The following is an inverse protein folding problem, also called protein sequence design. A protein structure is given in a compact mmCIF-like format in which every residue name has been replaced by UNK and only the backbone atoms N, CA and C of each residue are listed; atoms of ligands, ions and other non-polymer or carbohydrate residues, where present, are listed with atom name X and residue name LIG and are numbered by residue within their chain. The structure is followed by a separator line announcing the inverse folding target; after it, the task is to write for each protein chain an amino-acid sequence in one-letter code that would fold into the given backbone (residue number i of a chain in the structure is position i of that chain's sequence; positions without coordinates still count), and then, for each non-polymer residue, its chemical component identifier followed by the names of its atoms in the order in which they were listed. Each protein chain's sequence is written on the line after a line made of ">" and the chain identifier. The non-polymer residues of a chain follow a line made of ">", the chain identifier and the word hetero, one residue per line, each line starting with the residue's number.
data_IF_904009366984
#
_entry.id   IF_904009366984
#
_cell.length_a   1.000
_cell.length_b   1.000
_cell.length_c   1.000
_cell.angle_alpha   90.00
_cell.angle_beta   90.00
_cell.angle_gamma   90.00
#
_symmetry.space_group_name_H-M   'P 1'
#
loop_
_entity.id
_entity.type
_entity.pdbx_description
1 polymer ?
#
# COMPACT_ATOMS: atom_id res chain seq x y z
N UNK A 1 5.36 -15.76 -9.89
CA UNK A 1 5.74 -13.88 -10.40
C UNK A 1 7.08 -14.00 -9.73
N UNK A 2 7.90 -12.88 -10.28
CA UNK A 2 9.41 -12.62 -9.69
C UNK A 2 9.24 -11.45 -9.43
N UNK A 3 9.91 -10.37 -8.87
CA UNK A 3 10.22 -9.34 -8.19
C UNK A 3 10.38 -8.49 -9.40
N UNK A 4 10.85 -9.19 -10.73
CA UNK A 4 11.41 -8.24 -11.78
C UNK A 4 10.02 -7.98 -12.62
N UNK A 5 8.73 -9.14 -12.59
CA UNK A 5 8.03 -8.73 -13.17
C UNK A 5 6.59 -7.73 -12.17
N UNK A 6 7.02 -7.82 -11.33
CA UNK A 6 6.15 -7.45 -10.05
C UNK A 6 6.44 -5.62 -10.93
N UNK A 7 8.13 -5.61 -10.80
CA UNK A 7 8.15 -4.19 -10.76
C UNK A 7 8.00 -3.57 -12.32
N UNK A 8 7.48 -4.35 -12.92
CA UNK A 8 7.53 -3.88 -14.34
C UNK A 8 6.19 -3.90 -14.34
N UNK A 9 5.09 -4.58 -13.93
CA UNK A 9 3.77 -4.24 -13.76
C UNK A 9 3.00 -3.10 -13.05
N UNK A 10 4.26 -2.68 -12.13
CA UNK A 10 3.96 -1.37 -11.47
C UNK A 10 4.31 -0.45 -11.82
N UNK A 11 5.22 -0.43 -12.61
CA UNK A 11 6.07 0.85 -14.08
C UNK A 11 4.42 0.95 -14.67
N UNK A 12 4.07 -0.34 -15.55
CA UNK A 12 2.59 -0.05 -16.50
C UNK A 12 1.76 0.58 -15.82
N UNK A 13 1.18 0.17 -14.43
CA UNK A 13 0.18 0.55 -14.02
C UNK A 13 0.17 2.20 -13.52
N UNK A 14 1.73 2.48 -13.13
CA UNK A 14 1.79 4.15 -12.99
C UNK A 14 1.39 4.74 -14.18
N UNK A 15 2.01 4.20 -15.13
CA UNK A 15 1.93 5.04 -16.44
C UNK A 15 0.68 5.17 -17.03
N UNK A 16 -0.27 3.85 -16.79
CA UNK A 16 -1.52 4.08 -17.42
C UNK A 16 -2.39 4.64 -16.17
N UNK A 17 -2.12 4.75 -15.13
CA UNK A 17 -2.91 5.84 -14.10
C UNK A 17 -2.69 7.26 -14.31
N UNK A 18 -1.43 7.79 -14.53
CA UNK A 18 -0.92 8.78 -15.64
C UNK A 18 -2.18 8.95 -16.05
N UNK A 19 -1.86 8.58 -17.47
CA UNK A 19 -2.78 8.97 -18.40
C UNK A 19 -4.32 8.61 -18.07
N UNK A 20 -4.92 7.83 -17.70
CA UNK A 20 -6.02 8.18 -17.25
C UNK A 20 -6.42 9.14 -16.41
N UNK A 21 -5.43 9.99 -15.40
CA UNK A 21 -5.96 11.06 -14.86
C UNK A 21 -5.76 12.00 -15.97
N UNK A 22 -5.21 12.33 -16.90
CA UNK A 22 -4.76 13.32 -18.02
C UNK A 22 -6.01 13.11 -19.00
N UNK A 23 -6.41 12.06 -18.83
CA UNK A 23 -8.21 12.38 -19.69
C UNK A 23 -8.86 12.87 -19.10
N UNK A 24 -8.95 12.66 -17.77
CA UNK A 24 -10.32 12.81 -16.56
C UNK A 24 -9.45 15.13 -16.72
N UNK A 25 -8.80 15.43 -16.24
CA UNK A 25 -8.62 16.49 -16.35
C UNK A 25 -9.35 17.36 -17.81
N UNK A 26 -8.95 16.77 -19.07
CA UNK A 26 -9.61 16.78 -20.64
C UNK A 26 -11.27 16.71 -20.74
N UNK A 27 -11.55 16.25 -19.59
CA UNK A 27 -13.05 16.66 -20.21
C UNK A 27 -13.50 15.80 -20.43
N UNK A 28 -15.28 15.56 -20.48
CA UNK A 28 -15.99 14.32 -21.42
C UNK A 28 -15.79 14.89 -22.56
N UNK A 29 -15.36 14.40 -24.15
CA UNK A 29 -15.29 14.32 -25.03
C UNK A 29 -15.79 12.75 -25.28
N UNK A 30 -16.51 12.19 -26.46
CA UNK A 30 -16.61 11.16 -27.10
C UNK A 30 -15.36 10.48 -27.45
N UNK A 31 -14.28 10.90 -27.62
CA UNK A 31 -12.93 10.54 -27.64
C UNK A 31 -12.23 10.01 -26.45
N UNK A 32 -12.05 11.09 -25.38
CA UNK A 32 -11.86 10.73 -24.24
C UNK A 32 -12.67 9.53 -23.34
N UNK A 33 -14.10 8.91 -23.34
CA UNK A 33 -14.83 7.90 -23.62
C UNK A 33 -13.89 6.65 -23.93
N UNK A 34 -13.79 6.59 -24.76
CA UNK A 34 -13.26 5.73 -26.14
C UNK A 34 -11.74 5.17 -25.48
N UNK A 35 -10.54 6.41 -25.28
CA UNK A 35 -9.37 5.92 -24.47
C UNK A 35 -9.70 5.43 -22.97
N UNK A 36 -10.71 6.31 -21.96
CA UNK A 36 -10.76 5.50 -21.03
C UNK A 36 -10.84 4.47 -21.24
N UNK A 37 -12.01 3.67 -21.98
CA UNK A 37 -12.54 2.69 -21.63
C UNK A 37 -11.13 1.38 -22.35
N UNK A 38 -10.71 1.86 -23.34
CA UNK A 38 -9.21 1.43 -23.86
C UNK A 38 -8.08 1.39 -22.39
N UNK A 39 -7.88 2.50 -21.90
CA UNK A 39 -6.90 2.20 -21.05
C UNK A 39 -7.28 1.22 -19.45
N UNK A 40 -8.88 1.46 -19.16
CA UNK A 40 -8.98 0.64 -18.31
C UNK A 40 -9.16 -1.11 -18.84
N UNK A 41 -9.32 -1.20 -19.85
CA UNK A 41 -9.03 -3.09 -20.55
C UNK A 41 -7.48 -2.95 -20.32
N UNK A 42 -6.61 -1.93 -20.50
CA UNK A 42 -4.94 -2.83 -20.53
C UNK A 42 -4.71 -2.54 -19.17
N UNK A 43 -5.69 -1.75 -18.41
CA UNK A 43 -5.31 -1.83 -17.00
C UNK A 43 -6.16 -3.25 -16.02
N UNK A 44 -7.21 -3.86 -16.61
CA UNK A 44 -7.50 -4.69 -16.39
C UNK A 44 -7.03 -6.32 -16.30
N UNK A 45 -6.01 -6.06 -17.02
CA UNK A 45 -4.95 -7.06 -17.02
C UNK A 45 -3.85 -7.14 -16.37
N UNK A 46 -3.81 -6.15 -15.16
CA UNK A 46 -2.92 -6.19 -14.18
C UNK A 46 -3.88 -5.89 -12.63
N UNK A 47 -5.48 -6.61 -12.51
CA UNK A 47 -6.28 -7.18 -11.53
C UNK A 47 -6.04 -8.31 -11.23
N UNK A 48 -6.34 -8.99 -10.26
CA UNK A 48 -6.81 -10.52 -9.77
C UNK A 48 -7.58 -10.86 -10.53
N UNK A 49 -7.49 -12.12 -10.87
CA UNK A 49 -8.73 -12.72 -11.02
C UNK A 49 -10.02 -13.29 -10.58
N UNK A 50 -11.56 -12.13 -11.24
CA UNK A 50 -12.16 -12.13 -10.39
C UNK A 50 -12.38 -10.92 -10.03
N UNK A 51 -11.89 -9.94 -10.12
CA UNK A 51 -12.27 -8.35 -9.72
C UNK A 51 -13.10 -8.20 -11.56
N UNK A 52 -14.39 -7.80 -10.88
CA UNK A 52 -15.14 -7.04 -11.98
C UNK A 52 -14.65 -5.29 -12.26
N UNK A 53 -13.41 -5.58 -13.07
CA UNK A 53 -12.66 -4.19 -13.34
C UNK A 53 -13.52 -3.10 -13.66
N UNK A 54 -14.03 -3.53 -14.63
CA UNK A 54 -15.09 -2.27 -15.47
C UNK A 54 -16.10 -1.72 -14.82
N UNK A 55 -16.68 -2.76 -13.74
CA UNK A 55 -17.72 -1.92 -12.84
C UNK A 55 -17.06 -0.93 -12.03
N UNK A 56 -15.55 -1.25 -11.56
CA UNK A 56 -14.94 -0.67 -10.31
C UNK A 56 -14.65 0.76 -10.97
N UNK A 57 -14.14 0.86 -12.48
CA UNK A 57 -13.62 1.99 -12.98
C UNK A 57 -14.75 2.68 -13.30
N UNK A 58 -16.28 2.07 -13.51
CA UNK A 58 -17.14 2.69 -13.98
C UNK A 58 -18.43 3.59 -12.20
N UNK A 59 -17.92 2.89 -11.32
CA UNK A 59 -18.04 3.84 -9.88
C UNK A 59 -17.19 4.51 -9.79
N UNK A 60 -15.65 4.57 -9.90
CA UNK A 60 -14.53 5.50 -9.99
C UNK A 60 -14.95 6.98 -10.25
N UNK A 61 -15.75 6.70 -12.05
CA UNK A 61 -15.57 7.80 -13.12
C UNK A 61 -17.46 8.61 -12.24
N UNK A 62 -18.02 7.85 -11.63
CA UNK A 62 -19.52 8.46 -11.42
C UNK A 62 -18.76 9.18 -10.10
N UNK A 63 -17.99 8.55 -9.43
CA UNK A 63 -17.81 9.70 -8.04
C UNK A 63 -16.21 10.50 -8.61
N UNK A 64 -15.75 10.50 -9.23
CA UNK A 64 -15.24 11.84 -9.97
C UNK A 64 -16.48 13.14 -10.54
N UNK A 65 -17.18 12.38 -11.36
CA UNK A 65 -18.18 13.38 -11.72
C UNK A 65 -18.51 13.86 -11.20
N UNK A 66 -19.33 12.95 -9.45
CA UNK A 66 -19.95 13.53 -8.93
C UNK A 66 -19.64 14.71 -7.69
N UNK A 67 -18.39 14.51 -7.69
CA UNK A 67 -17.47 15.76 -7.25
C UNK A 67 -16.37 16.84 -7.96
N UNK A 68 -17.08 16.78 -9.22
CA UNK A 68 -16.47 17.57 -10.36
C UNK A 68 -15.92 19.13 -10.31
N UNK A 69 -16.55 19.41 -9.15
CA UNK A 69 -16.55 21.21 -8.76
C UNK A 69 -15.48 21.27 -7.91
N UNK A 70 -15.37 20.20 -6.71
CA UNK A 70 -14.27 19.84 -5.65
C UNK A 70 -13.52 19.60 -5.83
N UNK A 71 -12.32 20.03 -6.31
CA UNK A 71 -10.88 19.79 -6.74
C UNK A 71 -10.05 18.87 -5.46
N UNK A 72 -10.39 19.25 -4.05
CA UNK A 72 -9.92 18.88 -2.98
C UNK A 72 -10.56 17.46 -2.93
N UNK A 73 -11.81 17.10 -3.06
CA UNK A 73 -12.84 16.16 -2.70
C UNK A 73 -12.19 15.01 -3.79
N UNK A 74 -11.92 15.58 -4.98
CA UNK A 74 -11.01 14.78 -6.12
C UNK A 74 -9.28 14.71 -5.97
N UNK A 75 -9.05 15.11 -5.53
CA UNK A 75 -7.97 14.95 -5.08
C UNK A 75 -7.79 13.69 -4.34
N UNK A 76 -8.42 13.69 -3.18
CA UNK A 76 -8.51 12.74 -2.60
C UNK A 76 -9.10 11.52 -3.01
N UNK A 77 -10.08 11.19 -3.63
CA UNK A 77 -10.56 10.29 -4.34
C UNK A 77 -9.79 9.15 -6.02
N UNK A 78 -8.87 10.32 -5.90
CA UNK A 78 -7.89 10.08 -7.02
C UNK A 78 -6.54 9.51 -5.77
N UNK A 79 -6.46 9.86 -4.62
CA UNK A 79 -5.60 9.41 -3.69
C UNK A 79 -5.97 8.01 -3.58
N UNK A 80 -7.06 7.42 -2.79
CA UNK A 80 -7.71 6.29 -2.62
C UNK A 80 -7.58 5.82 -3.89
N UNK A 81 -8.14 6.20 -4.87
CA UNK A 81 -8.54 5.46 -6.50
C UNK A 81 -8.81 4.46 -6.16
N UNK A 82 -8.98 3.47 -7.65
CA UNK A 82 -9.69 1.99 -7.66
C UNK A 82 -8.70 0.92 -7.12
N UNK A 83 -8.13 1.22 -6.21
CA UNK A 83 -6.77 0.07 -6.40
C UNK A 83 -7.20 -0.82 -4.50
N UNK A 84 -8.28 -1.36 -5.39
CA UNK A 84 -8.48 -3.15 -4.33
C UNK A 84 -7.07 -3.51 -4.08
N UNK A 85 -6.68 -3.91 -4.86
CA UNK A 85 -5.37 -4.93 -5.02
C UNK A 85 -3.84 -4.13 -5.16
N UNK A 86 -3.34 -2.84 -5.06
CA UNK A 86 -2.14 -2.91 -5.86
C UNK A 86 -0.96 -3.81 -5.75
N UNK A 87 -0.34 -4.18 -7.15
CA UNK A 87 0.14 -4.82 -7.23
C UNK A 87 1.40 -5.05 -6.52
N UNK A 88 1.46 -6.16 -5.61
CA UNK A 88 2.96 -6.51 -4.14
C UNK A 88 3.88 -5.46 -4.92
N UNK A 89 4.51 -4.49 -3.70
CA UNK A 89 5.53 -4.12 -4.20
C UNK A 89 6.75 -4.79 -3.06
N UNK A 90 7.74 -5.15 -4.22
CA UNK A 90 8.93 -5.65 -3.39
C UNK A 90 10.11 -4.71 -3.84
N UNK A 91 10.43 -4.12 -2.79
CA UNK A 91 11.50 -3.03 -2.72
C UNK A 91 12.70 -3.76 -3.32
N UNK A 92 13.65 -3.43 -3.91
CA UNK A 92 14.79 -3.58 -4.52
C UNK A 92 15.99 -3.63 -2.80
N UNK A 93 16.87 -4.37 -2.60
CA UNK A 93 17.64 -3.92 -1.48
C UNK A 93 18.22 -2.06 -1.31
N UNK A 94 18.80 -1.56 -2.50
CA UNK A 94 19.02 -0.24 -2.33
C UNK A 94 17.84 1.01 -1.96
N UNK A 95 16.42 -0.17 -2.48
CA UNK A 95 15.56 0.87 -1.87
C UNK A 95 15.07 0.67 -0.60
N UNK A 96 15.40 -0.24 0.08
CA UNK A 96 15.66 -0.42 1.43
C UNK A 96 16.64 -0.16 2.17
N UNK A 97 17.85 0.26 1.55
CA UNK A 97 18.53 0.60 2.28
C UNK A 97 18.06 2.53 1.80
N UNK A 98 17.98 2.64 1.36
CA UNK A 98 17.19 4.31 0.89
C UNK A 98 16.44 4.52 2.06
N UNK A 99 15.33 3.81 2.25
CA UNK A 99 14.53 3.97 3.37
C UNK A 99 14.79 3.92 4.54
N UNK A 100 15.71 2.75 4.77
CA UNK A 100 16.15 3.20 6.26
C UNK A 100 17.01 4.40 6.35
N UNK A 101 18.19 4.83 5.66
CA UNK A 101 18.78 5.86 5.76
C UNK A 101 17.85 6.72 5.86
N UNK A 102 16.84 7.20 5.21
CA UNK A 102 15.66 8.58 5.38
C UNK A 102 15.67 8.36 6.46
N UNK A 103 14.63 7.11 7.18
CA UNK A 103 14.04 7.50 8.43
C UNK A 103 15.41 7.63 9.40
N UNK A 104 16.69 7.05 9.63
CA UNK A 104 17.65 7.65 10.00
C UNK A 104 18.23 9.06 10.19
N UNK A 105 17.80 9.68 8.90
CA UNK A 105 18.07 11.20 8.88
C UNK A 105 16.89 11.57 9.60
N UNK A 106 15.81 11.16 9.56
CA UNK A 106 14.42 12.02 9.98
C UNK A 106 14.75 11.85 11.66
N UNK A 107 15.18 11.06 12.31
CA UNK A 107 15.32 10.74 13.61
C UNK A 107 16.25 11.74 14.08
N UNK A 108 17.76 11.82 13.30
CA UNK A 108 18.80 12.82 13.84
C UNK A 108 17.93 14.71 13.71
N UNK A 109 16.99 14.33 12.19
CA UNK A 109 16.52 16.10 12.38
C UNK A 109 15.74 16.34 12.97
N UNK A 110 15.16 15.33 13.62
CA UNK A 110 13.84 15.72 14.70
C UNK A 110 14.26 16.06 16.26
N UNK A 111 16.03 15.75 16.69
CA UNK A 111 16.35 15.46 17.78
C UNK A 111 15.90 14.24 18.67
N UNK A 112 15.65 13.38 17.70
CA UNK A 112 15.43 11.73 18.55
C UNK A 112 17.24 10.93 18.72
N UNK A 113 17.41 11.24 19.16
CA UNK A 113 19.11 10.76 19.09
C UNK A 113 19.18 10.02 20.50
N UNK A 114 20.57 10.21 20.86
CA UNK A 114 21.08 9.17 22.31
C UNK A 114 21.16 10.48 23.22
N UNK A 115 21.03 11.60 22.21
CA UNK A 115 20.51 12.69 23.63
C UNK A 115 19.18 13.08 24.26
N UNK A 116 18.13 12.33 23.38
CA UNK A 116 16.88 12.76 23.57
C UNK A 116 16.13 11.79 22.83
N UNK A 117 16.42 10.32 23.50
CA UNK A 117 16.19 9.07 23.31
C UNK A 117 14.06 8.82 23.53
N UNK A 118 13.37 7.93 22.61
CA UNK A 118 11.79 7.82 22.91
C UNK A 118 12.42 7.34 23.96
N UNK A 119 10.82 6.97 25.11
CA UNK A 119 10.99 6.07 26.11
C UNK A 119 11.17 4.21 25.42
N UNK A 120 9.82 4.03 24.48
CA UNK A 120 9.97 2.58 24.03
C UNK A 120 9.73 3.20 22.55
N UNK A 121 10.31 1.94 21.71
CA UNK A 121 9.51 1.96 20.40
C UNK A 121 9.49 0.47 20.07
N UNK A 122 7.69 0.69 19.31
CA UNK A 122 7.54 -0.71 18.93
C UNK A 122 6.63 -0.65 17.42
N UNK A 123 7.56 -2.13 16.94
CA UNK A 123 7.74 -2.36 15.62
C UNK A 123 7.26 -3.80 15.91
N UNK A 124 5.95 -3.38 14.87
CA UNK A 124 4.85 -4.28 14.77
C UNK A 124 5.28 -4.88 13.28
N UNK A 125 4.68 -6.26 13.23
CA UNK A 125 5.29 -7.17 12.23
C UNK A 125 3.93 -7.75 11.73
N UNK A 126 3.66 -7.53 10.39
CA UNK A 126 2.53 -8.31 9.32
C UNK A 126 3.10 -9.24 8.59
N UNK A 127 2.23 -10.77 9.13
CA UNK A 127 3.12 -11.69 8.68
C UNK A 127 1.95 -12.46 7.91
N UNK A 128 0.96 -11.93 8.46
CA UNK A 128 -0.61 -12.59 7.79
C UNK A 128 -0.92 -12.15 6.18
N UNK A 129 -0.53 -10.67 6.10
CA UNK A 129 -0.82 -9.75 5.26
C UNK A 129 0.53 -10.29 3.37
N UNK A 130 -0.42 -9.92 2.63
CA UNK A 130 1.00 -10.36 1.17
C UNK A 130 1.44 -9.25 1.07
N UNK A 131 1.72 -7.94 1.83
CA UNK A 131 2.16 -6.53 1.34
C UNK A 131 3.62 -6.48 2.03
N UNK A 132 4.01 -7.22 2.34
CA UNK A 132 5.78 -7.45 2.86
C UNK A 132 5.69 -8.75 2.56
N UNK A 133 6.71 -9.03 1.38
CA UNK A 133 7.11 -10.78 1.38
C UNK A 133 8.17 -10.67 2.50
N UNK A 134 7.48 -12.33 2.86
CA UNK A 134 8.28 -13.24 3.84
C UNK A 134 9.36 -13.30 3.93
N UNK A 135 10.47 -13.38 3.02
CA UNK A 135 12.10 -12.90 2.99
C UNK A 135 12.39 -12.03 2.80
N UNK A 136 11.97 -10.82 2.74
CA UNK A 136 12.15 -9.48 3.20
C UNK A 136 12.10 -9.18 4.31
N UNK A 137 11.15 -9.26 4.94
CA UNK A 137 10.77 -9.04 6.38
C UNK A 137 12.21 -9.04 7.46
N UNK A 138 12.76 -10.01 7.51
CA UNK A 138 13.58 -10.45 8.43
C UNK A 138 15.05 -9.78 8.03
N UNK A 139 15.02 -9.22 6.82
CA UNK A 139 16.01 -8.39 5.97
C UNK A 139 15.52 -6.86 6.49
N UNK A 140 14.18 -6.50 6.34
CA UNK A 140 14.11 -4.83 6.92
C UNK A 140 14.34 -5.06 8.53
N UNK A 141 13.71 -5.71 9.04
CA UNK A 141 13.60 -5.52 10.23
C UNK A 141 15.20 -5.67 11.26
N UNK A 142 15.88 -6.59 10.15
CA UNK A 142 17.46 -6.45 10.92
C UNK A 142 18.48 -5.07 10.14
N UNK A 143 17.95 -4.41 9.68
CA UNK A 143 18.29 -3.21 9.19
C UNK A 143 17.69 -2.36 10.10
N UNK A 144 16.25 -1.92 10.14
CA UNK A 144 16.32 -0.81 10.94
C UNK A 144 16.27 -1.55 12.36
N UNK A 145 16.82 -2.08 13.31
CA UNK A 145 17.21 -2.79 14.06
C UNK A 145 18.92 -1.80 14.53
N UNK A 146 19.63 -2.30 13.71
CA UNK A 146 21.00 -1.71 13.18
C UNK A 146 21.03 -0.32 13.27
N UNK A 147 19.92 0.30 12.65
CA UNK A 147 20.01 1.78 12.21
C UNK A 147 19.70 2.46 14.13
N UNK A 148 18.65 2.00 14.45
CA UNK A 148 18.17 2.29 16.28
C UNK A 148 19.09 2.14 16.51
N UNK A 149 20.07 1.18 16.51
CA UNK A 149 21.31 0.76 17.37
C UNK A 149 22.58 1.79 17.23
N UNK A 150 22.54 2.42 16.12
CA UNK A 150 23.51 3.37 15.59
C UNK A 150 22.87 4.82 16.26
N UNK A 151 21.51 4.65 16.05
CA UNK A 151 21.14 5.85 16.48
C UNK A 151 21.22 6.52 18.28
N UNK A 152 20.43 5.46 18.62
CA UNK A 152 20.11 5.76 20.10
C UNK A 152 21.66 5.11 20.70
N UNK A 153 22.56 3.75 20.62
CA UNK A 153 23.01 3.15 21.04
C UNK A 153 22.68 1.97 21.52
N UNK A 154 23.11 1.11 22.68
CA UNK A 154 22.54 -0.17 22.50
C UNK A 154 21.19 -0.43 23.64
N UNK A 155 20.45 -1.06 22.27
CA UNK A 155 19.21 -1.50 22.22
C UNK A 155 18.77 -2.39 23.26
N UNK A 156 18.06 -2.99 24.26
CA UNK A 156 17.13 -4.16 24.72
C UNK A 156 16.20 -4.37 23.95
N UNK A 157 16.35 -5.52 23.36
CA UNK A 157 14.88 -5.50 22.23
C UNK A 157 14.13 -6.66 23.22
N UNK A 158 12.64 -6.77 22.46
CA UNK A 158 12.07 -7.92 23.18
C UNK A 158 10.84 -8.21 22.62
N UNK A 159 11.32 -9.65 21.78
CA UNK A 159 10.14 -10.14 20.55
C UNK A 159 9.11 -10.56 21.53
N UNK A 160 7.82 -10.30 20.81
CA UNK A 160 6.52 -10.61 21.57
C UNK A 160 5.80 -11.56 21.02
N UNK A 161 5.45 -12.73 20.34
CA UNK A 161 4.60 -13.55 19.65
C UNK A 161 3.20 -13.46 19.76
N UNK A 162 2.24 -12.94 18.82
CA UNK A 162 0.90 -13.41 19.45
C UNK A 162 0.63 -14.34 19.21
N UNK A 163 -0.23 -15.34 20.18
CA UNK A 163 -1.07 -16.36 19.93
C UNK A 163 -2.07 -15.80 18.52
N UNK A 164 -2.01 -17.18 17.69
CA UNK A 164 -3.27 -17.18 17.02
C UNK A 164 -4.55 -16.79 17.50
N UNK A 165 -5.73 -15.90 16.99
CA UNK A 165 -6.69 -15.82 17.61
C UNK A 165 -7.23 -16.84 16.84
N UNK A 166 -7.49 -18.06 17.88
CA UNK A 166 -8.03 -19.35 17.90
C UNK A 166 -9.87 -19.04 16.88
N UNK A 167 -9.95 -19.49 16.10
CA UNK A 167 -11.85 -19.02 15.88
C UNK A 167 -12.34 -18.94 16.52
N UNK A 168 -12.87 -17.63 17.40
CA UNK A 168 -14.27 -17.55 17.92
C UNK A 168 -15.18 -18.51 17.46
N UNK A 169 -15.58 -19.24 17.77
CA UNK A 169 -16.29 -20.50 16.98
C UNK A 169 -18.08 -19.52 16.95
N UNK A 170 -18.34 -19.30 15.98
CA UNK A 170 -19.83 -19.07 15.85
C UNK A 170 -20.43 -20.11 15.88
N UNK A 171 -20.27 -20.61 17.47
CA UNK A 171 -21.56 -21.46 17.57
C UNK A 171 -22.85 -20.59 18.02
N UNK A 172 -23.72 -19.82 17.36
CA UNK A 172 -24.69 -19.57 17.69
C UNK A 172 -25.50 -20.85 18.09
N UNK A 173 -26.04 -20.68 19.38
CA UNK A 173 -26.84 -21.14 19.79
C UNK A 173 -28.30 -20.83 19.63
N UNK A 174 -28.63 -21.31 18.62
CA UNK A 174 -30.56 -21.48 17.98
C UNK A 174 -30.98 -22.14 18.97
N UNK A 175 -31.23 -20.96 20.13
CA UNK A 175 -32.20 -20.97 21.16
C UNK A 175 -33.94 -20.85 20.61
N UNK A 176 -34.60 -21.50 19.27
CA UNK A 176 -35.70 -21.53 19.14
C UNK A 176 -36.39 -22.49 19.96
N UNK A 177 -37.11 -21.66 20.97
CA UNK A 177 -38.83 -22.29 22.08
C UNK A 177 -39.49 -23.04 20.61
N UNK A 178 -40.13 -24.28 21.50
CA UNK A 178 -41.04 -24.76 21.32
C UNK A 178 -41.21 -25.49 22.34
#
# INVERSE_FOLDING_TARGET
>A
MTAEQRSSERKTFCELIKRLKAIDVQGHSTSANQEWALLVGELACLYAEGVETEKLFDNFARMLEQYYDDETTKSEIWAAGPFLDLPHHESSQEEIKCMVAELERFLHTHALDATNPPAIVTIAKSTGDEYLPPHQLDEVLSQVLHMLQSVFGALSTKFVEYEPVDNCGDDDLESTSD
#
